data_IF_706935952380
#
_entry.id   IF_706935952380
#
_cell.length_a   1.000
_cell.length_b   1.000
_cell.length_c   1.000
_cell.angle_alpha   90.00
_cell.angle_beta   90.00
_cell.angle_gamma   90.00
#
_symmetry.space_group_name_H-M   'P 1'
#
loop_
_entity.id
_entity.type
_entity.pdbx_description
1 polymer ?
#
# COMPACT_ATOMS: atom_id res chain seq x y z
N UNK A 1 14.94 -19.76 -3.33
CA UNK A 1 14.51 -18.81 -4.08
C UNK A 1 13.86 -18.15 -3.41
N UNK A 2 14.50 -17.46 -3.84
CA UNK A 2 13.64 -16.74 -3.79
C UNK A 2 12.86 -16.10 -4.20
N UNK A 3 11.94 -15.24 -4.29
CA UNK A 3 11.24 -14.73 -5.16
C UNK A 3 9.75 -15.01 -4.92
N UNK A 4 9.44 -15.39 -3.36
CA UNK A 4 7.94 -16.00 -3.06
C UNK A 4 7.04 -14.30 -3.80
N UNK A 5 5.61 -14.93 -3.19
CA UNK A 5 4.69 -14.08 -3.33
C UNK A 5 4.93 -12.73 -3.11
N UNK A 6 5.64 -13.05 -1.64
CA UNK A 6 5.09 -11.31 -0.99
C UNK A 6 6.86 -10.66 -1.31
N UNK A 7 7.70 -10.98 -1.79
CA UNK A 7 8.64 -10.52 -2.20
C UNK A 7 8.30 -9.44 -3.37
N UNK A 8 7.69 -10.01 -4.74
CA UNK A 8 7.39 -9.66 -5.62
C UNK A 8 6.23 -8.49 -5.52
N UNK A 9 5.59 -8.80 -4.64
CA UNK A 9 4.71 -7.81 -4.15
C UNK A 9 5.51 -6.70 -3.46
N UNK A 10 6.14 -6.77 -2.65
CA UNK A 10 7.07 -5.77 -1.84
C UNK A 10 7.56 -4.79 -3.25
N UNK A 11 8.76 -5.95 -3.82
CA UNK A 11 9.15 -5.22 -5.20
C UNK A 11 8.30 -4.55 -5.83
N UNK A 12 7.15 -4.60 -6.37
CA UNK A 12 6.11 -3.30 -6.91
C UNK A 12 5.97 -2.72 -6.04
N UNK A 13 5.61 -3.03 -4.76
CA UNK A 13 5.28 -1.36 -3.50
C UNK A 13 6.75 -0.43 -3.69
N UNK A 14 7.54 -1.37 -3.89
CA UNK A 14 8.66 -0.12 -3.96
C UNK A 14 8.82 0.71 -5.05
N UNK A 15 8.19 0.80 -6.17
CA UNK A 15 7.89 1.45 -6.93
C UNK A 15 7.17 2.80 -6.69
N UNK A 16 6.55 2.48 -5.79
CA UNK A 16 5.71 3.51 -5.60
C UNK A 16 5.57 5.12 -5.11
N UNK A 17 6.27 5.84 -5.76
CA UNK A 17 6.84 7.50 -4.85
C UNK A 17 5.98 7.89 -3.90
N UNK A 18 6.50 8.47 -3.40
CA UNK A 18 6.52 9.74 -2.49
C UNK A 18 5.42 10.57 -2.80
N UNK A 19 4.34 10.52 -2.12
CA UNK A 19 2.98 11.71 -2.42
C UNK A 19 2.30 10.71 -3.59
N UNK A 20 2.34 9.01 -3.66
CA UNK A 20 1.26 8.66 -4.55
C UNK A 20 1.26 7.73 -3.12
N UNK A 21 -0.08 6.74 -3.95
CA UNK A 21 -0.32 5.51 -3.39
C UNK A 21 -0.77 4.42 -4.46
N UNK A 22 -1.06 3.45 -3.78
CA UNK A 22 -1.21 2.21 -4.71
C UNK A 22 -2.15 1.44 -3.75
N UNK A 23 -3.07 0.14 -4.71
CA UNK A 23 -4.16 -0.33 -4.00
C UNK A 23 -3.69 -1.86 -4.04
N UNK A 24 -4.48 -2.80 -3.14
CA UNK A 24 -4.67 -3.85 -3.27
C UNK A 24 -4.46 -4.68 -4.30
N UNK A 25 -5.36 -4.36 -4.89
CA UNK A 25 -5.91 -4.45 -6.37
C UNK A 25 -4.74 -4.39 -7.33
N UNK A 26 -4.04 -2.81 -7.33
CA UNK A 26 -3.20 -2.78 -8.25
C UNK A 26 -1.84 -3.55 -7.65
N UNK A 27 -1.44 -3.76 -6.97
CA UNK A 27 -0.27 -4.48 -6.10
C UNK A 27 -0.79 -5.89 -7.19
N UNK A 28 -1.95 -6.89 -6.71
CA UNK A 28 -1.81 -8.40 -7.32
C UNK A 28 -1.94 -7.89 -8.77
N UNK A 29 -2.53 -7.16 -9.81
CA UNK A 29 -2.52 -6.87 -11.28
C UNK A 29 -0.72 -6.73 -11.11
N UNK A 30 -0.13 -6.00 -10.81
CA UNK A 30 1.53 -5.78 -11.18
C UNK A 30 2.37 -7.11 -10.51
N UNK A 31 1.71 -7.63 -10.21
CA UNK A 31 2.84 -9.31 -9.94
C UNK A 31 1.21 -10.80 -10.50
N UNK A 32 0.62 -9.97 -11.32
CA UNK A 32 -0.10 -11.06 -12.60
C UNK A 32 -1.24 -12.07 -11.72
N UNK A 33 -1.69 -11.44 -10.20
CA UNK A 33 -2.32 -12.59 -9.19
C UNK A 33 -3.48 -11.77 -9.32
N UNK A 34 -4.49 -13.19 -8.53
CA UNK A 34 -5.98 -12.38 -7.89
C UNK A 34 -6.30 -12.89 -6.65
N UNK A 35 -4.85 -12.91 -5.96
CA UNK A 35 -5.01 -13.11 -4.79
C UNK A 35 -4.90 -12.40 -3.99
N UNK A 36 -5.96 -10.97 -4.18
CA UNK A 36 -6.18 -10.16 -3.10
C UNK A 36 -5.95 -10.44 -1.17
N UNK A 37 -6.05 -11.08 -1.17
CA UNK A 37 -5.69 -11.40 0.33
C UNK A 37 -4.76 -12.05 0.62
N UNK A 38 -4.03 -12.80 0.29
CA UNK A 38 -2.06 -12.71 -0.24
C UNK A 38 -1.61 -11.40 0.01
N UNK A 39 -2.10 -10.14 -0.57
CA UNK A 39 -1.29 -9.29 -0.97
C UNK A 39 -2.11 -8.45 0.48
N UNK A 40 -2.93 -8.86 0.91
CA UNK A 40 -3.27 -8.26 2.70
C UNK A 40 -2.16 -8.62 3.57
N UNK A 41 -1.73 -9.97 3.53
CA UNK A 41 -1.21 -10.62 4.00
C UNK A 41 0.02 -10.10 4.21
N UNK A 42 0.69 -9.82 3.20
CA UNK A 42 1.86 -9.70 2.96
C UNK A 42 1.94 -8.12 3.27
N UNK A 43 1.12 -7.51 3.56
CA UNK A 43 1.10 -6.12 3.64
C UNK A 43 0.93 -6.44 5.41
N UNK A 44 0.49 -7.00 5.98
CA UNK A 44 0.50 -7.29 7.42
C UNK A 44 1.64 -8.27 8.09
N UNK A 45 2.54 -8.70 7.44
CA UNK A 45 3.46 -9.80 7.81
C UNK A 45 5.11 -8.63 7.51
N UNK A 46 4.61 -7.44 6.80
CA UNK A 46 5.99 -6.86 6.43
C UNK A 46 6.71 -6.04 7.64
N UNK A 47 7.93 -6.99 8.05
CA UNK A 47 8.91 -6.49 9.10
C UNK A 47 9.68 -5.88 8.59
N UNK A 48 9.90 -4.75 7.37
CA UNK A 48 10.85 -4.24 7.20
C UNK A 48 9.90 -2.88 6.70
N UNK A 49 9.22 -1.66 7.56
CA UNK A 49 8.40 -0.46 7.48
C UNK A 49 9.22 0.31 6.89
N UNK A 50 10.73 0.32 7.15
CA UNK A 50 11.44 1.35 6.97
C UNK A 50 11.35 1.76 5.57
N UNK A 51 11.61 0.43 4.91
CA UNK A 51 11.90 0.40 3.13
C UNK A 51 11.03 -0.41 2.53
N UNK A 52 9.96 -1.05 3.09
CA UNK A 52 9.11 -1.30 2.39
C UNK A 52 7.44 -0.84 3.08
N UNK A 53 6.98 0.30 2.23
CA UNK A 53 6.28 1.44 3.27
C UNK A 53 4.86 1.09 2.67
N UNK A 54 4.24 -0.22 3.31
CA UNK A 54 3.38 -0.46 3.50
C UNK A 54 1.75 0.55 3.64
N UNK A 55 2.50 1.65 3.94
CA UNK A 55 1.04 2.51 4.58
C UNK A 55 0.52 3.27 3.19
N UNK A 56 1.40 3.29 1.90
CA UNK A 56 1.51 3.83 0.80
C UNK A 56 0.05 2.78 0.42
N UNK A 57 -0.64 1.66 0.46
CA UNK A 57 -1.18 0.54 0.20
C UNK A 57 -2.60 0.86 0.82
N UNK A 58 -3.97 1.41 0.05
CA UNK A 58 -5.19 1.53 0.75
C UNK A 58 -6.11 1.18 -0.71
N UNK A 59 -7.43 1.06 -0.04
CA UNK A 59 -8.59 0.39 -0.46
C UNK A 59 -8.78 0.37 -2.01
N UNK A 60 -9.57 -0.23 -2.73
CA UNK A 60 -9.52 0.36 -4.34
C UNK A 60 -10.59 1.21 -4.22
N UNK A 61 -11.28 1.38 -3.63
CA UNK A 61 -12.61 2.45 -2.88
C UNK A 61 -12.05 3.80 -2.81
N UNK A 62 -10.41 4.05 -2.03
CA UNK A 62 -10.16 5.41 -2.17
C UNK A 62 -10.08 5.23 -0.45
N UNK A 63 -10.40 4.32 0.35
CA UNK A 63 -10.50 4.44 2.02
C UNK A 63 -8.79 3.63 2.28
N UNK A 64 -8.67 4.74 3.51
CA UNK A 64 -7.17 3.98 3.44
C UNK A 64 -6.95 2.57 4.22
N UNK A 65 -7.97 2.19 4.56
CA UNK A 65 -7.44 0.88 5.47
C UNK A 65 -6.86 0.15 6.65
N UNK A 66 -6.51 -0.78 6.71
CA UNK A 66 -5.83 -0.90 8.02
C UNK A 66 -4.38 -0.74 8.36
N UNK A 67 -3.52 -0.61 9.06
CA UNK A 67 -1.83 -0.99 9.47
C UNK A 67 -1.59 -1.70 10.63
N UNK A 68 -1.00 -2.34 9.75
CA UNK A 68 -0.44 -3.33 11.10
C UNK A 68 0.28 -2.87 12.09
N UNK A 69 1.41 -1.94 11.17
CA UNK A 69 2.68 -1.24 12.23
C UNK A 69 1.93 -0.84 13.58
N UNK A 70 2.89 -0.62 14.32
CA UNK A 70 2.40 0.61 15.81
C UNK A 70 1.65 1.44 15.13
N UNK A 71 0.73 2.15 15.93
CA UNK A 71 0.14 3.12 15.67
C UNK A 71 -0.99 2.85 14.96
N UNK A 72 -1.35 2.00 14.25
CA UNK A 72 -2.48 1.69 13.26
C UNK A 72 -2.87 2.40 12.70
N UNK A 73 -4.36 2.36 12.56
CA UNK A 73 -4.81 3.45 11.22
C UNK A 73 -4.61 4.84 11.36
N UNK A 74 -4.42 5.38 12.77
CA UNK A 74 -3.67 6.73 12.81
C UNK A 74 -2.43 7.01 12.36
N UNK A 75 -1.73 6.18 12.33
CA UNK A 75 -0.13 6.42 12.04
C UNK A 75 -0.27 5.99 10.73
N UNK A 76 -1.12 5.51 9.80
CA UNK A 76 -0.98 5.59 8.17
C UNK A 76 -1.15 6.86 7.98
N UNK A 77 -2.03 7.20 8.88
CA UNK A 77 -3.28 8.44 8.50
C UNK A 77 -1.94 9.78 8.28
N UNK A 78 -0.93 9.74 9.94
CA UNK A 78 -0.05 10.87 9.57
C UNK A 78 1.05 10.54 8.43
N UNK A 79 1.53 8.97 8.20
CA UNK A 79 2.43 8.99 7.43
C UNK A 79 2.13 9.33 6.18
N UNK A 80 0.87 9.34 5.44
CA UNK A 80 0.43 9.61 4.49
C UNK A 80 -0.17 11.12 4.21
N UNK A 81 -0.17 12.11 5.34
CA UNK A 81 -0.36 13.36 5.34
C UNK A 81 0.74 13.80 5.09
N UNK A 82 2.19 13.16 5.72
CA UNK A 82 3.34 13.69 5.65
C UNK A 82 4.00 13.46 4.59
N UNK A 83 3.45 12.95 3.71
CA UNK A 83 3.64 12.52 2.09
C UNK A 83 2.92 13.33 1.52
N UNK A 84 2.03 14.80 1.71
CA UNK A 84 1.34 15.26 0.98
C UNK A 84 0.03 15.17 0.43
N UNK A 85 -0.43 13.78 0.96
CA UNK A 85 -1.62 13.42 0.52
C UNK A 85 -2.99 13.71 1.60
N UNK A 86 -3.73 14.55 0.47
CA UNK A 86 -4.81 15.11 1.30
C UNK A 86 -6.22 13.80 2.20
N UNK A 87 -6.53 13.87 2.94
CA UNK A 87 -7.44 12.48 3.28
C UNK A 87 -8.94 13.08 3.75
N UNK A 88 -9.79 12.73 3.17
CA UNK A 88 -11.20 13.39 3.29
C UNK A 88 -11.87 12.52 3.87
N UNK A 89 -12.78 12.75 5.21
CA UNK A 89 -13.48 11.38 5.52
C UNK A 89 -12.57 9.62 5.28
N UNK A 90 -11.82 9.85 5.72
CA UNK A 90 -10.94 8.83 5.82
C UNK A 90 -10.71 7.89 3.97
N UNK A 91 -10.90 8.75 3.06
CA UNK A 91 -10.68 8.84 1.60
C UNK A 91 -9.73 9.55 1.00
N UNK A 92 -8.98 8.89 0.07
CA UNK A 92 -7.81 10.05 -0.71
C UNK A 92 -8.32 9.33 -1.84
N UNK A 93 -8.30 10.70 -2.97
CA UNK A 93 -8.64 10.98 -4.10
C UNK A 93 -8.12 10.19 -5.50
N UNK A 94 -8.19 9.02 -5.53
CA UNK A 94 -7.65 7.72 -6.33
C UNK A 94 -7.01 8.60 -7.62
N UNK A 95 -8.18 9.64 -8.39
CA UNK A 95 -7.54 10.13 -9.76
C UNK A 95 -6.49 11.15 -9.33
N UNK A 96 -6.06 11.46 -8.37
CA UNK A 96 -4.84 12.42 -8.02
C UNK A 96 -4.01 11.59 -7.53
N UNK A 97 -3.91 11.10 -6.52
CA UNK A 97 -2.94 9.96 -6.66
C UNK A 97 -2.25 8.18 -6.32
N UNK A 98 -3.32 8.13 -7.43
CA UNK A 98 -3.51 6.43 -7.72
C UNK A 98 -1.92 6.39 -8.47
N UNK A 99 -0.83 5.31 -7.99
CA UNK A 99 0.08 4.98 -8.66
C UNK A 99 -0.28 3.63 -9.31
N UNK A 100 0.09 3.03 -10.51
CA UNK A 100 -0.18 1.27 -10.86
C UNK A 100 0.91 1.37 -11.28
N UNK A 101 2.10 0.40 -10.23
CA UNK A 101 3.13 -0.05 -10.33
C UNK A 101 3.03 -1.82 -11.06
N UNK A 102 3.66 -1.42 -12.34
CA UNK A 102 3.72 -1.79 -13.45
C UNK A 102 5.26 -2.08 -14.17
#
# INVERSE_FOLDING_TARGET
MRGGFAEKVYAALKKVPKGKVTTYKELAKAVRSKAYRAVGTAMKTNNDISHIHCYRVIRSDGSIGEYSAPGGTARKAALLKADGIEIRNGKIDLRKHLYKPR
#
